data_IF_029346588662
#
_entry.id   IF_029346588662
#
_cell.length_a   1.000
_cell.length_b   1.000
_cell.length_c   1.000
_cell.angle_alpha   90.00
_cell.angle_beta   90.00
_cell.angle_gamma   90.00
#
_symmetry.space_group_name_H-M   'P 1'
#
loop_
_entity.id
_entity.type
_entity.pdbx_description
1 polymer ?
#
# COMPACT_ATOMS: atom_id res chain seq x y z
N UNK A 1 -18.11 6.25 9.52
CA UNK A 1 -18.12 7.07 7.91
C UNK A 1 -16.14 6.51 7.73
N UNK A 2 -15.84 6.23 6.32
CA UNK A 2 -14.62 5.64 6.27
C UNK A 2 -13.95 7.35 5.10
N UNK A 3 -12.83 7.55 5.40
CA UNK A 3 -12.50 8.42 4.23
C UNK A 3 -11.07 8.40 4.11
N UNK A 4 -11.12 8.77 2.92
CA UNK A 4 -9.33 8.64 2.03
C UNK A 4 -8.90 9.71 2.44
N UNK A 5 -7.00 9.87 2.97
CA UNK A 5 -6.74 10.83 2.97
C UNK A 5 -5.33 10.68 2.10
N UNK A 6 -4.45 11.89 1.90
CA UNK A 6 -3.72 12.07 1.58
C UNK A 6 -2.74 12.50 3.03
N UNK A 7 -1.15 12.00 3.29
CA UNK A 7 -0.52 11.89 4.52
C UNK A 7 0.93 12.18 4.11
N UNK A 8 1.26 13.68 4.61
CA UNK A 8 2.58 14.05 4.82
C UNK A 8 3.25 13.55 5.53
N UNK A 9 4.53 12.83 4.35
CA UNK A 9 5.88 12.17 5.47
C UNK A 9 6.26 13.30 6.55
N UNK A 10 6.66 12.50 7.62
CA UNK A 10 6.74 12.88 8.80
C UNK A 10 5.94 14.02 9.57
N UNK A 11 4.49 13.35 9.39
CA UNK A 11 3.62 14.18 10.15
C UNK A 11 2.98 13.05 10.92
N UNK A 12 2.21 13.46 12.40
CA UNK A 12 1.83 12.91 13.30
C UNK A 12 0.95 11.36 12.47
N UNK A 13 0.30 11.87 11.11
CA UNK A 13 -0.47 10.87 10.80
C UNK A 13 0.35 9.53 10.40
N UNK A 14 1.50 10.26 9.68
CA UNK A 14 2.59 9.25 8.81
C UNK A 14 2.95 8.54 10.03
N UNK A 15 3.59 8.81 11.20
CA UNK A 15 3.88 8.23 12.53
C UNK A 15 2.69 7.17 12.47
N UNK A 16 1.25 7.07 12.95
CA UNK A 16 0.28 6.38 12.72
C UNK A 16 0.28 5.50 11.83
N UNK A 17 0.98 5.78 10.87
CA UNK A 17 0.76 4.60 9.60
C UNK A 17 1.87 3.51 9.64
N UNK A 18 3.40 4.59 10.05
CA UNK A 18 4.00 3.89 10.35
C UNK A 18 4.21 2.60 11.70
N UNK A 19 2.91 2.60 12.54
CA UNK A 19 2.88 1.73 13.53
C UNK A 19 2.02 0.70 12.80
N UNK A 20 0.54 1.31 11.92
CA UNK A 20 -0.28 0.24 11.67
C UNK A 20 0.47 -0.57 10.69
N UNK A 21 1.52 0.06 9.94
CA UNK A 21 1.99 -1.06 8.97
C UNK A 21 2.84 -1.92 9.91
N UNK A 22 3.64 -1.75 10.73
CA UNK A 22 4.56 -2.51 11.80
C UNK A 22 3.31 -3.56 12.13
N UNK A 23 2.43 -2.78 12.59
CA UNK A 23 1.39 -4.18 13.14
C UNK A 23 0.73 -5.22 12.51
N UNK A 24 0.82 -5.14 11.13
CA UNK A 24 -0.28 -5.50 10.85
C UNK A 24 0.54 -6.52 9.25
N UNK A 25 1.83 -6.09 8.83
CA UNK A 25 2.95 -6.33 8.00
C UNK A 25 3.92 -6.93 8.62
N UNK A 26 4.61 -6.35 9.38
CA UNK A 26 6.15 -6.55 10.11
C UNK A 26 5.90 -7.59 11.23
N UNK A 27 5.65 -7.15 12.14
CA UNK A 27 4.93 -8.16 13.66
C UNK A 27 4.90 -9.54 13.26
N UNK A 28 3.85 -9.76 12.82
CA UNK A 28 3.28 -11.22 12.41
C UNK A 28 4.48 -12.60 12.03
N UNK A 29 5.11 -11.21 11.07
CA UNK A 29 6.79 -12.09 10.22
C UNK A 29 7.67 -12.07 10.93
N UNK A 30 7.73 -11.41 12.41
CA UNK A 30 8.88 -11.22 12.78
C UNK A 30 9.95 -10.19 12.83
N UNK A 31 9.36 -9.87 12.13
CA UNK A 31 10.08 -8.42 11.41
C UNK A 31 10.44 -6.96 11.51
N UNK A 32 10.86 -6.04 11.79
CA UNK A 32 11.34 -4.78 12.15
C UNK A 32 11.69 -3.48 10.72
N UNK A 33 11.07 -2.49 11.24
CA UNK A 33 11.02 -1.25 10.77
C UNK A 33 12.34 -0.58 10.97
N UNK A 34 13.08 -0.51 10.04
CA UNK A 34 14.38 -0.13 9.80
C UNK A 34 14.02 1.62 9.53
N UNK A 35 14.85 2.58 10.32
CA UNK A 35 15.02 3.78 9.79
C UNK A 35 15.37 4.03 8.68
N UNK A 36 16.22 3.47 8.06
CA UNK A 36 16.80 3.33 6.53
C UNK A 36 15.82 3.48 5.58
N UNK A 37 15.04 2.36 5.83
CA UNK A 37 13.17 2.20 5.08
C UNK A 37 12.65 3.64 5.13
N UNK A 38 12.57 4.19 6.41
CA UNK A 38 11.88 5.73 6.57
C UNK A 38 12.65 6.67 5.64
N UNK A 39 13.79 6.80 5.59
CA UNK A 39 14.33 8.19 5.19
C UNK A 39 14.04 7.39 3.58
N UNK A 40 13.95 6.45 3.02
CA UNK A 40 13.75 6.61 1.64
C UNK A 40 12.17 6.75 0.88
N UNK A 41 11.31 6.60 2.25
CA UNK A 41 9.65 6.90 1.91
C UNK A 41 9.70 8.26 1.96
N UNK A 42 10.28 9.33 1.95
CA UNK A 42 10.37 11.18 2.18
C UNK A 42 9.83 11.21 0.38
N UNK A 43 9.96 10.71 -0.65
CA UNK A 43 9.68 10.96 -1.52
C UNK A 43 8.87 10.34 -2.07
N UNK A 44 8.15 9.16 -1.86
CA UNK A 44 6.71 8.63 -1.73
C UNK A 44 5.41 8.81 -1.11
N UNK A 45 4.42 9.01 -1.98
CA UNK A 45 3.17 9.23 -1.69
C UNK A 45 2.46 8.39 -0.98
N UNK A 46 1.75 9.27 0.32
CA UNK A 46 1.42 8.01 1.28
C UNK A 46 -0.02 8.35 1.56
N UNK A 47 -0.73 7.33 1.10
CA UNK A 47 -2.43 7.83 1.16
C UNK A 47 -2.57 6.38 2.60
N UNK A 48 -3.83 7.35 3.30
CA UNK A 48 -4.45 6.08 4.17
C UNK A 48 -6.12 6.75 4.29
N UNK A 49 -6.63 5.54 4.97
CA UNK A 49 -8.50 5.36 5.47
C UNK A 49 -8.37 5.88 6.95
N UNK A 50 -9.34 6.60 7.39
CA UNK A 50 -9.12 6.87 8.55
C UNK A 50 -10.91 6.31 8.68
N UNK A 51 -11.31 6.52 10.02
CA UNK A 51 -13.12 6.43 10.66
C UNK A 51 -13.13 7.71 10.90
N UNK A 52 -13.76 8.68 10.28
CA UNK A 52 -13.99 9.47 10.76
C UNK A 52 -14.86 10.06 11.82
N UNK A 53 -15.41 8.86 12.72
CA UNK A 53 -16.28 9.09 14.22
C UNK A 53 -15.01 9.73 14.98
N UNK A 54 -14.31 8.34 15.14
CA UNK A 54 -13.00 8.60 15.96
C UNK A 54 -11.75 9.15 15.73
N UNK A 55 -11.80 9.44 14.68
CA UNK A 55 -10.31 10.42 13.44
C UNK A 55 -9.08 8.92 13.63
N UNK A 56 -9.56 7.85 13.71
CA UNK A 56 -8.72 6.78 13.93
C UNK A 56 -8.58 6.42 12.45
N UNK A 57 -6.81 6.46 12.27
CA UNK A 57 -5.97 5.35 10.85
C UNK A 57 -6.54 4.26 10.92
N UNK A 58 -7.01 3.73 9.80
CA UNK A 58 -7.63 2.48 9.84
C UNK A 58 -6.73 1.28 8.81
N UNK A 59 -6.20 2.17 8.07
CA UNK A 59 -5.42 1.71 6.70
C UNK A 59 -4.63 2.68 5.60
N UNK A 60 -3.51 1.78 5.52
CA UNK A 60 -2.71 2.96 4.60
C UNK A 60 -2.17 1.84 3.31
N UNK A 61 -1.34 2.61 2.51
CA UNK A 61 -0.39 2.48 1.90
C UNK A 61 0.37 3.46 1.15
N UNK A 62 1.65 3.05 0.10
CA UNK A 62 2.27 4.29 -0.56
C UNK A 62 2.87 3.78 -1.94
N UNK A 63 3.08 5.21 -2.61
CA UNK A 63 3.11 4.92 -3.45
C UNK A 63 4.71 5.17 -4.05
N UNK A 64 5.59 4.39 -4.77
CA UNK A 64 7.10 4.78 -4.52
C UNK A 64 6.65 5.07 -6.51
N UNK A 65 7.58 6.27 -7.09
CA UNK A 65 7.67 6.60 -8.17
C UNK A 65 8.91 5.36 -8.47
N UNK A 66 8.85 4.87 -9.71
CA UNK A 66 9.77 3.89 -10.72
C UNK A 66 10.63 4.61 -11.52
N UNK A 67 9.61 4.96 -12.50
CA UNK A 67 10.18 5.64 -13.51
C UNK A 67 9.10 7.03 -13.95
N UNK A 68 9.34 8.18 -15.08
CA UNK A 68 8.12 8.87 -15.53
C UNK A 68 6.72 8.48 -15.77
N UNK A 69 6.49 6.91 -15.84
CA UNK A 69 5.48 6.14 -16.12
C UNK A 69 4.52 5.67 -15.18
N UNK A 70 5.94 5.19 -14.28
CA UNK A 70 5.46 3.50 -13.85
C UNK A 70 5.46 3.90 -12.05
N UNK A 71 4.21 3.91 -11.26
CA UNK A 71 4.79 3.84 -9.85
C UNK A 71 3.95 2.59 -9.14
N UNK A 72 5.06 1.75 -8.08
CA UNK A 72 5.20 0.64 -7.11
C UNK A 72 4.14 1.07 -6.12
N UNK A 73 2.72 0.62 -6.29
CA UNK A 73 2.10 0.06 -4.91
C UNK A 73 2.92 -0.72 -3.55
N UNK A 74 2.58 0.20 -2.44
CA UNK A 74 3.77 -0.64 -1.19
C UNK A 74 2.70 -0.91 0.03
N UNK A 75 3.06 -1.45 0.44
CA UNK A 75 2.64 -1.77 2.04
C UNK A 75 1.13 -1.36 2.19
N UNK A 76 0.13 -2.10 1.65
CA UNK A 76 -0.93 -2.05 1.17
C UNK A 76 -1.40 -2.65 3.02
N UNK A 77 -2.07 -1.80 3.76
CA UNK A 77 -2.34 -2.21 5.27
C UNK A 77 -3.93 -1.80 5.61
N UNK A 78 -4.78 -3.13 6.64
CA UNK A 78 -6.32 -2.66 7.10
C UNK A 78 -5.83 -3.14 8.40
N UNK A 79 -6.22 -2.48 8.86
CA UNK A 79 -5.91 -2.52 10.57
C UNK A 79 -7.24 -4.25 10.64
N UNK A 80 -6.89 -4.93 11.74
CA UNK A 80 -7.53 -6.70 11.64
C UNK A 80 -9.25 -6.26 11.77
N UNK A 81 -9.80 -5.44 12.38
CA UNK A 81 -10.45 -5.05 13.06
C UNK A 81 -11.38 -4.83 11.23
N UNK A 82 -11.09 -4.28 10.25
CA UNK A 82 -11.89 -3.64 9.50
C UNK A 82 -11.30 -4.30 8.10
N UNK A 83 -10.78 -5.59 8.10
CA UNK A 83 -10.57 -6.33 7.25
C UNK A 83 -12.07 -7.02 6.15
N UNK A 84 -11.84 -7.30 5.03
CA UNK A 84 -13.23 -7.70 4.83
C UNK A 84 -14.27 -6.51 4.22
N UNK A 85 -14.25 -5.38 4.65
CA UNK A 85 -15.19 -4.57 4.44
C UNK A 85 -14.99 -4.06 3.00
N UNK A 86 -14.21 -3.90 1.90
CA UNK A 86 -13.77 -3.95 1.23
C UNK A 86 -12.93 -2.44 0.96
N UNK A 87 -12.55 -2.21 2.26
CA UNK A 87 -11.55 -1.14 3.25
C UNK A 87 -10.09 -0.66 1.86
N UNK A 88 -9.89 -2.28 1.40
CA UNK A 88 -8.41 -2.30 1.10
C UNK A 88 -8.36 -2.03 -0.48
N UNK A 89 -9.55 -2.21 -1.21
CA UNK A 89 -10.10 -2.09 -2.64
C UNK A 89 -10.16 -0.56 -2.97
N UNK A 90 -11.22 0.21 -1.76
CA UNK A 90 -11.46 1.13 -1.74
C UNK A 90 -9.85 2.32 -1.90
N UNK A 91 -9.22 1.86 -0.83
CA UNK A 91 -8.05 2.41 -0.89
C UNK A 91 -6.90 2.38 -2.67
N UNK A 92 -7.05 1.08 -3.20
CA UNK A 92 -6.40 0.81 -3.93
C UNK A 92 -6.77 2.31 -4.96
N UNK A 93 -8.03 1.97 -5.12
CA UNK A 93 -8.61 2.61 -6.61
C UNK A 93 -8.59 3.94 -6.21
N UNK A 94 -8.47 4.62 -4.83
CA UNK A 94 -8.00 5.94 -4.45
C UNK A 94 -6.49 5.98 -5.20
N UNK A 95 -5.60 5.43 -4.82
CA UNK A 95 -4.24 5.48 -4.93
C UNK A 95 -4.18 5.31 -6.83
N UNK A 96 -4.98 4.68 -7.58
CA UNK A 96 -5.13 4.98 -9.17
C UNK A 96 -5.79 5.78 -9.34
N UNK A 97 -6.29 6.57 -8.96
CA UNK A 97 -7.03 8.36 -9.20
C UNK A 97 -6.28 8.77 -8.99
N UNK A 98 -5.04 9.04 -7.98
CA UNK A 98 -3.82 10.11 -7.59
C UNK A 98 -2.94 9.85 -8.32
N UNK A 99 -2.36 8.33 -8.65
CA UNK A 99 -1.48 8.33 -9.82
C UNK A 99 -1.73 8.90 -11.34
N UNK A 100 -2.87 8.61 -11.59
CA UNK A 100 -3.69 9.37 -13.17
C UNK A 100 -3.49 10.34 -13.07
N UNK A 101 -3.62 11.06 -11.92
CA UNK A 101 -3.49 12.87 -11.66
C UNK A 101 -1.90 13.37 -11.54
N UNK A 102 -1.46 12.55 -11.20
CA UNK A 102 0.05 12.93 -11.69
C UNK A 102 0.66 12.50 -12.74
N UNK A 103 0.57 11.87 -13.69
CA UNK A 103 0.74 11.83 -14.29
C UNK A 103 0.90 9.90 -14.65
N UNK A 104 0.98 9.41 -13.98
CA UNK A 104 0.84 7.62 -14.45
C UNK A 104 0.62 7.03 -15.06
N UNK A 105 0.73 6.28 -15.62
CA UNK A 105 0.22 4.98 -17.02
C UNK A 105 0.39 4.17 -16.07
N UNK A 106 0.99 3.09 -15.65
CA UNK A 106 1.28 2.09 -15.04
C UNK A 106 1.69 2.09 -13.92
N UNK A 107 0.96 0.98 -12.91
CA UNK A 107 1.17 0.80 -11.10
C UNK A 107 1.43 -0.67 -11.62
N UNK A 108 2.61 -1.26 -10.96
CA UNK A 108 3.17 -2.26 -10.48
C UNK A 108 3.08 -2.63 -8.83
N UNK A 109 3.10 -3.85 -8.70
CA UNK A 109 3.54 -4.34 -7.06
C UNK A 109 3.98 -5.78 -6.74
N UNK A 110 4.59 -6.31 -5.97
CA UNK A 110 4.65 -7.54 -5.48
C UNK A 110 4.00 -7.51 -4.86
N UNK A 111 3.25 -8.56 -4.93
CA UNK A 111 2.00 -9.35 -4.67
C UNK A 111 2.67 -10.38 -3.73
N UNK A 112 2.03 -10.46 -1.97
CA UNK A 112 2.15 -12.04 -1.85
C UNK A 112 1.24 -12.85 -2.21
N UNK A 113 1.51 -14.32 -2.65
CA UNK A 113 0.96 -15.45 -2.67
C UNK A 113 -0.52 -15.66 -2.41
N UNK A 114 -0.50 -14.97 -1.32
CA UNK A 114 -1.92 -15.13 -0.54
C UNK A 114 -2.46 -14.18 -1.01
N UNK A 115 -2.14 -12.88 -1.42
CA UNK A 115 -2.80 -11.82 -1.78
C UNK A 115 -3.28 -11.89 -4.08
N UNK A 116 -3.14 -12.09 -4.17
CA UNK A 116 -3.05 -12.58 -5.73
C UNK A 116 -4.43 -12.39 -6.26
N UNK A 117 -5.25 -13.29 -5.54
CA UNK A 117 -6.56 -12.99 -5.80
C UNK A 117 -7.24 -11.48 -5.62
N UNK A 118 -6.47 -11.10 -4.37
CA UNK A 118 -7.56 -9.77 -3.90
C UNK A 118 -7.11 -8.86 -5.30
N UNK A 119 -5.90 -8.79 -5.76
CA UNK A 119 -5.37 -7.63 -6.37
C UNK A 119 -5.90 -8.20 -7.88
N UNK A 120 -6.21 -9.76 -8.47
CA UNK A 120 -6.73 -9.96 -9.53
C UNK A 120 -8.14 -9.10 -10.00
N UNK A 121 -8.61 -9.37 -8.71
CA UNK A 121 -9.95 -8.14 -7.95
C UNK A 121 -9.93 -6.64 -8.55
N UNK A 122 -8.60 -6.08 -7.98
CA UNK A 122 -8.55 -4.90 -8.30
C UNK A 122 -7.97 -4.35 -9.56
N UNK A 123 -8.05 -5.42 -10.63
CA UNK A 123 -7.94 -5.08 -11.76
C UNK A 123 -6.29 -5.54 -12.40
N UNK A 124 -5.27 -5.98 -11.49
CA UNK A 124 -4.11 -6.14 -11.82
C UNK A 124 -4.38 -7.93 -12.44
N UNK A 125 -2.79 -7.93 -12.83
CA UNK A 125 -2.49 -9.33 -13.82
C UNK A 125 -0.83 -9.59 -13.28
N UNK A 126 -0.56 -10.72 -13.34
CA UNK A 126 0.87 -11.01 -13.12
C UNK A 126 1.88 -11.04 -14.04
N UNK A 127 2.40 -10.55 -14.15
CA UNK A 127 3.39 -10.49 -15.20
C UNK A 127 4.72 -10.94 -14.48
N UNK A 128 5.61 -12.01 -15.56
CA UNK A 128 6.91 -12.38 -15.30
C UNK A 128 6.77 -13.63 -13.98
N UNK A 129 7.71 -14.48 -13.44
CA UNK A 129 7.88 -15.18 -12.69
C UNK A 129 7.39 -15.23 -11.56
N UNK A 130 7.17 -16.08 -10.53
CA UNK A 130 7.25 -15.70 -8.94
C UNK A 130 8.65 -15.98 -8.70
N UNK A 131 8.51 -15.26 -7.51
CA UNK A 131 9.85 -15.00 -6.96
C UNK A 131 9.68 -14.82 -5.34
N UNK A 132 11.25 -15.38 -4.73
CA UNK A 132 11.23 -15.26 -3.46
C UNK A 132 12.22 -14.23 -3.00
N UNK A 133 11.32 -13.41 -1.93
CA UNK A 133 12.07 -12.17 -1.51
C UNK A 133 11.97 -12.71 0.65
N UNK A 134 13.07 -12.48 0.86
CA UNK A 134 12.77 -12.65 2.64
C UNK A 134 12.53 -13.52 3.13
N UNK A 135 12.46 -14.87 2.28
CA UNK A 135 11.88 -15.93 3.00
C UNK A 135 10.55 -16.20 2.41
N UNK A 136 10.40 -14.82 1.85
CA UNK A 136 8.75 -15.40 1.12
C UNK A 136 8.64 -15.00 -0.28
N UNK A 137 7.52 -15.46 -0.32
CA UNK A 137 7.36 -15.96 -2.43
C UNK A 137 6.14 -14.73 -2.37
N UNK A 138 6.27 -14.17 -4.07
CA UNK A 138 5.67 -12.96 -4.44
C UNK A 138 5.33 -13.22 -6.22
N UNK A 139 4.04 -12.78 -6.16
CA UNK A 139 4.06 -12.34 -7.99
C UNK A 139 4.35 -10.95 -7.97
N UNK A 140 5.14 -10.49 -8.94
CA UNK A 140 4.71 -9.32 -9.75
C UNK A 140 3.55 -9.37 -10.09
N UNK A 141 2.86 -7.89 -10.04
CA UNK A 141 1.54 -7.67 -10.76
C UNK A 141 1.80 -6.83 -11.16
N UNK A 142 0.62 -5.95 -12.15
CA UNK A 142 0.62 -5.03 -13.16
C UNK A 142 -0.61 -4.51 -13.52
N UNK A 143 -1.07 -3.43 -13.44
CA UNK A 143 -2.40 -2.96 -14.22
C UNK A 143 -1.81 -1.45 -14.93
N UNK A 144 -2.29 -1.34 -15.87
CA UNK A 144 -2.23 -0.11 -16.44
C UNK A 144 -3.47 0.95 -16.43
N UNK A 145 -3.07 2.10 -15.95
CA UNK A 145 -4.24 3.35 -15.59
C UNK A 145 -4.65 3.82 -16.40
#
# INVERSE_FOLDING_TARGET
>A
MKKMIDIDFGSTRYDELVELRYKILLEPLGLKFLDAHRAKEMNYLHIGCIEALDDKLIGGLMLAPIDNETVRLMEVCVETKYQREGIGRAMVQYAEKCAKEVGYSKMVMHARLTAVHFYEKCGFHQEGDIFEEQGLTFARMIKDL
#
